data_IF_204413801205
#
_entry.id   IF_204413801205
#
_cell.length_a   1.000
_cell.length_b   1.000
_cell.length_c   1.000
_cell.angle_alpha   90.00
_cell.angle_beta   90.00
_cell.angle_gamma   90.00
#
_symmetry.space_group_name_H-M   'P 1'
#
loop_
_entity.id
_entity.type
_entity.pdbx_description
1 polymer ?
#
# COMPACT_ATOMS: atom_id res chain seq x y z
N UNK A 1 -14.25 -14.72 -12.21
CA UNK A 1 -13.43 -14.75 -11.38
C UNK A 1 -12.17 -13.98 -12.29
N UNK A 2 -11.73 -13.87 -13.39
CA UNK A 2 -10.59 -13.33 -14.25
C UNK A 2 -10.20 -11.80 -13.98
N UNK A 3 -11.93 -11.24 -14.29
CA UNK A 3 -11.80 -9.62 -14.26
C UNK A 3 -11.18 -9.15 -12.79
N UNK A 4 -11.64 -9.80 -11.98
CA UNK A 4 -11.74 -9.24 -10.41
C UNK A 4 -10.10 -9.30 -10.11
N UNK A 5 -9.29 -10.48 -10.87
CA UNK A 5 -7.77 -10.29 -10.22
C UNK A 5 -7.06 -9.21 -11.08
N UNK A 6 -7.50 -9.31 -12.46
CA UNK A 6 -7.13 -8.38 -13.48
C UNK A 6 -7.06 -6.69 -13.17
N UNK A 7 -8.41 -6.48 -12.44
CA UNK A 7 -8.55 -5.13 -11.80
C UNK A 7 -7.62 -4.61 -10.85
N UNK A 8 -8.38 -5.75 -9.51
CA UNK A 8 -6.93 -5.77 -8.91
C UNK A 8 -5.36 -5.08 -9.19
N UNK A 9 -4.66 -6.30 -9.61
CA UNK A 9 -3.44 -6.54 -10.53
C UNK A 9 -3.49 -4.65 -11.15
N UNK A 10 -4.69 -4.61 -11.98
CA UNK A 10 -4.51 -3.17 -12.57
C UNK A 10 -4.19 -1.93 -12.02
N UNK A 11 -5.16 -1.46 -10.88
CA UNK A 11 -5.29 -0.86 -9.79
C UNK A 11 -4.32 -0.55 -9.10
N UNK A 12 -3.70 -1.88 -8.85
CA UNK A 12 -2.22 -2.53 -7.70
C UNK A 12 -0.82 -1.57 -8.90
N UNK A 13 -1.18 -1.87 -9.93
CA UNK A 13 -0.09 -1.00 -11.07
C UNK A 13 -0.02 0.25 -10.78
N UNK A 14 -1.10 0.98 -11.23
CA UNK A 14 -1.55 2.28 -10.96
C UNK A 14 -1.37 3.11 -9.62
N UNK A 15 -1.74 2.22 -8.63
CA UNK A 15 -1.24 3.00 -7.64
C UNK A 15 0.30 3.06 -7.33
N UNK A 16 1.07 1.76 -7.23
CA UNK A 16 2.67 2.02 -7.17
C UNK A 16 3.22 2.89 -7.96
N UNK A 17 2.68 3.82 -9.22
CA UNK A 17 3.61 4.39 -9.75
C UNK A 17 3.37 5.97 -8.91
N UNK A 18 2.59 6.10 -8.49
CA UNK A 18 2.56 7.68 -7.95
C UNK A 18 3.46 7.43 -6.52
N UNK A 19 2.67 6.50 -5.89
CA UNK A 19 3.67 6.26 -4.43
C UNK A 19 5.11 5.80 -4.74
N UNK A 20 5.53 5.58 -5.35
CA UNK A 20 6.83 5.51 -5.77
C UNK A 20 7.24 6.69 -5.99
N UNK A 21 6.69 7.69 -6.65
CA UNK A 21 7.31 8.71 -6.86
C UNK A 21 7.09 9.85 -5.33
N UNK A 22 6.30 9.57 -4.60
CA UNK A 22 6.47 10.39 -3.61
C UNK A 22 7.48 9.85 -2.45
N UNK A 23 7.49 8.49 -2.24
CA UNK A 23 8.88 8.07 -1.71
C UNK A 23 9.65 8.84 -1.68
N UNK A 24 10.13 8.57 -3.50
CA UNK A 24 11.48 9.15 -3.61
C UNK A 24 12.03 10.50 -3.67
N UNK A 25 10.44 11.32 -3.52
CA UNK A 25 10.38 12.70 -3.03
C UNK A 25 10.94 12.84 -1.67
N UNK A 26 10.17 11.98 -0.95
CA UNK A 26 10.62 12.62 0.61
C UNK A 26 11.78 11.96 0.85
N UNK A 27 12.44 10.72 0.60
CA UNK A 27 14.04 10.23 0.75
C UNK A 27 14.61 11.44 0.08
N UNK A 28 14.84 12.27 -1.35
CA UNK A 28 15.46 13.53 -1.70
C UNK A 28 15.12 14.84 -0.87
N UNK A 29 14.23 15.10 0.48
CA UNK A 29 13.74 16.15 1.35
C UNK A 29 14.29 15.61 2.54
N UNK A 30 14.11 14.24 2.73
CA UNK A 30 15.28 13.84 3.75
C UNK A 30 17.00 13.78 4.02
N UNK A 31 17.07 13.51 3.21
CA UNK A 31 18.78 13.72 2.54
C UNK A 31 19.20 14.95 3.16
N UNK A 32 17.92 16.21 2.55
CA UNK A 32 18.66 17.41 2.42
C UNK A 32 18.31 18.25 4.24
N UNK A 33 17.47 17.35 4.85
CA UNK A 33 16.67 18.31 5.52
C UNK A 33 17.28 17.37 7.28
N UNK A 34 18.01 18.69 7.74
CA UNK A 34 19.34 18.53 9.22
C UNK A 34 18.55 17.61 10.45
N UNK A 35 19.00 17.33 11.38
CA UNK A 35 18.50 16.20 12.42
C UNK A 35 17.25 17.09 13.04
N UNK A 36 17.95 18.10 13.01
CA UNK A 36 16.81 18.95 14.31
C UNK A 36 16.30 20.03 13.66
N UNK A 37 16.32 19.80 12.17
CA UNK A 37 14.75 20.80 11.94
C UNK A 37 13.39 20.01 12.29
N UNK A 38 12.28 20.25 12.43
CA UNK A 38 11.15 20.38 12.85
C UNK A 38 10.24 19.61 11.77
N UNK A 39 10.42 20.02 10.22
CA UNK A 39 9.88 19.46 9.40
C UNK A 39 10.38 18.00 8.98
N UNK A 40 11.50 17.33 9.47
CA UNK A 40 12.18 15.93 9.38
C UNK A 40 10.97 15.35 10.01
N UNK A 41 10.50 15.29 11.16
CA UNK A 41 9.18 14.57 12.07
C UNK A 41 8.59 13.93 10.64
N UNK A 42 7.78 15.28 9.73
CA UNK A 42 6.40 15.40 8.87
C UNK A 42 7.30 14.31 7.83
N UNK A 43 8.62 14.40 7.53
CA UNK A 43 9.14 13.87 6.20
C UNK A 43 8.80 12.19 6.37
N UNK A 44 9.81 12.25 7.91
CA UNK A 44 9.80 10.61 8.35
C UNK A 44 8.06 9.53 8.88
N UNK A 45 7.44 10.86 9.07
CA UNK A 45 5.85 10.21 9.03
C UNK A 45 5.52 10.04 7.67
N UNK A 46 5.32 10.72 6.44
CA UNK A 46 5.01 10.10 5.50
C UNK A 46 5.93 9.05 4.45
N UNK A 47 6.81 9.38 4.73
CA UNK A 47 8.08 8.32 4.56
C UNK A 47 7.32 6.62 5.11
N UNK A 48 6.73 6.80 6.35
CA UNK A 48 6.92 5.54 6.50
C UNK A 48 5.72 4.99 6.21
N UNK A 49 4.46 5.87 5.67
CA UNK A 49 2.95 6.11 5.24
C UNK A 49 3.06 5.44 4.35
N UNK A 50 4.07 6.19 3.24
CA UNK A 50 4.42 5.60 1.78
C UNK A 50 4.74 4.12 1.71
N UNK A 51 5.83 3.51 2.18
CA UNK A 51 5.81 2.18 2.59
C UNK A 51 4.55 1.31 3.24
N UNK A 52 3.73 1.71 4.09
CA UNK A 52 2.96 1.06 4.92
C UNK A 52 1.65 0.91 3.32
N UNK A 53 1.74 1.76 2.58
CA UNK A 53 0.70 1.75 1.41
C UNK A 53 1.61 0.91 0.40
N UNK A 54 2.81 0.73 0.47
CA UNK A 54 3.21 0.15 -0.56
C UNK A 54 2.74 -1.70 -0.21
N UNK A 55 3.55 -1.85 0.93
CA UNK A 55 2.95 -3.09 1.62
C UNK A 55 1.35 -3.67 1.26
N UNK A 56 0.64 -3.01 1.58
CA UNK A 56 -1.06 -2.89 1.03
C UNK A 56 -1.35 -3.11 -0.39
N UNK A 57 -0.91 -2.50 -1.29
CA UNK A 57 -0.72 -2.51 -2.48
C UNK A 57 -0.43 -3.80 -3.13
N UNK A 58 0.49 -3.94 -2.45
CA UNK A 58 1.26 -5.72 -3.33
C UNK A 58 0.49 -6.56 -2.81
N UNK A 59 0.19 -7.01 -1.30
CA UNK A 59 -1.05 -8.06 -1.34
C UNK A 59 -2.81 -7.87 -2.28
N UNK A 60 -2.98 -6.57 -2.47
CA UNK A 60 -3.70 -6.50 -3.68
C UNK A 60 -3.31 -6.63 -4.67
N UNK A 61 -1.94 -6.56 -5.03
CA UNK A 61 -1.65 -6.78 -6.84
C UNK A 61 -1.30 -8.74 -6.82
N UNK A 62 -1.04 -9.21 -5.67
CA UNK A 62 -0.82 -10.72 -5.90
C UNK A 62 -1.76 -11.53 -4.90
N UNK A 63 -3.25 -11.38 -4.85
CA UNK A 63 -3.94 -12.33 -4.16
C UNK A 63 -4.04 -13.68 -4.36
N UNK A 64 -3.61 -14.49 -3.42
CA UNK A 64 -3.51 -15.84 -4.16
C UNK A 64 -4.64 -16.94 -3.75
N UNK A 65 -6.15 -16.04 -2.70
CA UNK A 65 -7.18 -16.52 -2.52
C UNK A 65 -8.00 -15.40 -2.51
N UNK A 66 -9.11 -15.47 -2.76
CA UNK A 66 -10.50 -14.55 -2.25
C UNK A 66 -10.77 -14.86 -1.25
N UNK A 67 -10.56 -13.65 -0.15
CA UNK A 67 -11.39 -13.69 0.86
C UNK A 67 -11.82 -12.60 1.36
N UNK A 68 -13.33 -12.61 1.60
CA UNK A 68 -13.42 -11.26 2.33
C UNK A 68 -13.63 -11.44 3.70
N UNK A 69 -14.15 -9.95 4.31
CA UNK A 69 -14.90 -9.63 5.20
C UNK A 69 -15.97 -8.86 5.34
N UNK A 70 -16.81 -8.65 6.14
CA UNK A 70 -18.03 -7.78 6.47
C UNK A 70 -17.58 -6.91 6.75
N UNK A 71 -17.69 -5.56 6.47
CA UNK A 71 -17.84 -4.00 6.55
C UNK A 71 -19.07 -4.05 7.16
N UNK A 72 -19.10 -2.55 7.94
CA UNK A 72 -19.96 -2.18 8.90
C UNK A 72 -20.51 -1.42 7.68
N UNK A 73 -22.07 -1.76 7.04
CA UNK A 73 -22.64 -1.05 6.34
C UNK A 73 -22.91 -2.08 4.93
N UNK A 74 -23.00 -3.78 5.31
CA UNK A 74 -23.48 -4.74 4.44
C UNK A 74 -22.63 -5.19 3.30
N UNK A 75 -21.21 -3.97 3.05
CA UNK A 75 -20.61 -4.37 1.85
C UNK A 75 -19.61 -5.54 1.97
N UNK A 76 -19.44 -6.72 1.42
CA UNK A 76 -18.11 -7.67 1.53
C UNK A 76 -17.20 -6.77 1.08
N UNK A 77 -15.73 -6.48 1.74
CA UNK A 77 -14.53 -6.03 1.44
C UNK A 77 -13.61 -7.39 1.48
N UNK A 78 -12.60 -7.22 0.35
CA UNK A 78 -11.65 -7.62 -0.16
C UNK A 78 -10.26 -8.46 1.41
N UNK A 79 -10.78 -9.35 2.09
CA UNK A 79 -9.55 -9.26 2.93
C UNK A 79 -8.25 -9.79 2.35
N UNK A 80 -7.26 -8.67 2.11
CA UNK A 80 -6.37 -8.87 1.42
C UNK A 80 -4.91 -9.49 2.81
N UNK A 81 -5.50 -9.54 3.99
CA UNK A 81 -4.46 -10.19 4.66
C UNK A 81 -4.21 -11.25 4.97
N UNK A 82 -5.85 -12.26 4.58
CA UNK A 82 -6.41 -13.36 4.61
C UNK A 82 -5.76 -14.00 3.60
N UNK A 83 -6.42 -13.06 2.21
CA UNK A 83 -5.98 -13.58 0.88
C UNK A 83 -4.40 -14.03 1.00
N UNK A 84 -3.70 -13.35 1.90
CA UNK A 84 -2.09 -13.61 1.60
C UNK A 84 -0.95 -14.73 2.09
N UNK A 85 -2.09 -15.17 3.18
CA UNK A 85 -1.78 -16.51 3.75
C UNK A 85 -2.05 -17.83 3.13
N UNK A 86 -0.45 -18.71 3.70
CA UNK A 86 -0.71 -20.32 2.91
C UNK A 86 -0.59 -20.80 4.27
N UNK A 87 -1.30 -21.82 3.70
CA UNK A 87 -1.99 -22.91 4.87
C UNK A 87 -0.66 -23.91 5.25
N UNK A 88 -0.50 -24.10 6.51
CA UNK A 88 0.23 -25.24 7.13
C UNK A 88 0.42 -26.60 7.11
#
# INVERSE_FOLDING_TARGET
MRVLAQTAGAAAHEIFQPLTAIIGHVEILLTKTVSDDPRRRHLEAIHRAGWRISEIVNKMGSPRRYVTKSFPGGIDIIDFDAAAKIES
#
